data_IF_450409892105
#
_entry.id   IF_450409892105
#
_cell.length_a   1.000
_cell.length_b   1.000
_cell.length_c   1.000
_cell.angle_alpha   90.00
_cell.angle_beta   90.00
_cell.angle_gamma   90.00
#
_symmetry.space_group_name_H-M   'P 1'
#
loop_
_entity.id
_entity.type
_entity.pdbx_description
1 polymer ?
#
# COMPACT_ATOMS: atom_id res chain seq x y z
N UNK A 1 -15.50 -29.67 -4.90
CA UNK A 1 -15.79 -28.57 -6.24
C UNK A 1 -15.05 -28.40 -7.50
N UNK A 2 -15.20 -28.92 -8.34
CA UNK A 2 -14.64 -28.29 -9.81
C UNK A 2 -14.73 -27.15 -10.43
N UNK A 3 -13.72 -26.34 -10.81
CA UNK A 3 -14.05 -25.20 -11.50
C UNK A 3 -15.27 -24.93 -12.27
N UNK A 4 -15.48 -26.14 -12.91
CA UNK A 4 -16.89 -25.93 -13.91
C UNK A 4 -18.18 -25.88 -12.97
N UNK A 5 -17.97 -26.85 -11.90
CA UNK A 5 -19.24 -26.97 -11.15
C UNK A 5 -19.51 -25.05 -10.58
N UNK A 6 -18.28 -24.97 -10.15
CA UNK A 6 -18.55 -23.34 -9.44
C UNK A 6 -19.12 -22.23 -10.33
N UNK A 7 -18.76 -22.35 -11.56
CA UNK A 7 -18.78 -21.51 -12.45
C UNK A 7 -20.73 -21.82 -13.13
N UNK A 8 -20.99 -22.99 -12.90
CA UNK A 8 -22.28 -23.30 -13.48
C UNK A 8 -23.04 -22.71 -12.36
N UNK A 9 -22.61 -22.94 -11.21
CA UNK A 9 -23.28 -22.05 -9.75
C UNK A 9 -23.21 -20.75 -9.54
N UNK A 10 -22.41 -19.67 -10.16
CA UNK A 10 -22.26 -18.53 -9.98
C UNK A 10 -23.24 -17.95 -11.22
N UNK A 11 -23.52 -18.54 -12.29
CA UNK A 11 -24.00 -18.34 -13.66
C UNK A 11 -26.11 -18.26 -13.48
N UNK A 12 -25.98 -19.69 -12.50
CA UNK A 12 -27.64 -19.35 -11.93
C UNK A 12 -27.68 -18.32 -10.50
N UNK A 13 -26.59 -18.88 -9.60
CA UNK A 13 -27.19 -17.97 -8.50
C UNK A 13 -26.43 -16.48 -8.02
N UNK A 14 -27.47 -15.66 -8.70
CA UNK A 14 -27.14 -13.89 -8.83
C UNK A 14 -27.22 -13.58 -7.02
N UNK A 15 -26.45 -12.56 -6.80
CA UNK A 15 -26.53 -11.98 -5.29
C UNK A 15 -28.27 -11.12 -5.65
N UNK A 16 -28.98 -11.93 -4.45
CA UNK A 16 -30.86 -11.36 -4.40
C UNK A 16 -30.60 -10.07 -3.62
N UNK A 17 -31.76 -8.93 -3.95
CA UNK A 17 -31.76 -8.02 -3.04
C UNK A 17 -31.87 -8.24 -1.71
N UNK A 18 -32.62 -9.58 -1.02
CA UNK A 18 -33.46 -9.75 0.41
C UNK A 18 -31.75 -10.31 0.61
N UNK A 19 -30.64 -10.86 0.01
CA UNK A 19 -29.18 -11.13 0.79
C UNK A 19 -28.57 -9.89 0.93
N UNK A 20 -28.78 -8.95 0.05
CA UNK A 20 -28.01 -7.73 0.57
C UNK A 20 -28.41 -6.85 1.65
N UNK A 21 -29.51 -7.19 1.64
CA UNK A 21 -30.77 -6.47 2.88
C UNK A 21 -30.13 -7.28 4.06
N UNK A 22 -29.79 -8.57 4.17
CA UNK A 22 -29.37 -9.42 5.16
C UNK A 22 -28.19 -9.51 5.67
N UNK A 23 -27.31 -8.57 4.75
CA UNK A 23 -25.51 -8.36 4.97
C UNK A 23 -25.52 -7.22 5.94
N UNK A 24 -25.16 -7.66 7.11
CA UNK A 24 -24.68 -7.18 8.39
C UNK A 24 -23.65 -6.12 7.97
N UNK A 25 -23.11 -4.89 8.73
CA UNK A 25 -22.14 -3.93 8.22
C UNK A 25 -21.23 -4.84 8.06
N UNK A 26 -19.86 -4.33 7.67
CA UNK A 26 -18.59 -4.65 7.30
C UNK A 26 -18.22 -4.74 8.63
N UNK A 27 -17.03 -5.37 9.60
CA UNK A 27 -16.43 -4.50 10.54
C UNK A 27 -14.80 -4.33 10.25
N UNK A 28 -14.82 -2.95 10.62
CA UNK A 28 -13.70 -2.37 10.35
C UNK A 28 -12.30 -3.53 10.73
N UNK A 29 -12.29 -3.86 11.25
CA UNK A 29 -11.55 -5.35 11.38
C UNK A 29 -11.70 -6.47 10.07
N UNK A 30 -12.37 -6.60 9.24
CA UNK A 30 -12.62 -7.16 7.95
C UNK A 30 -12.09 -6.95 7.09
N UNK A 31 -11.48 -4.83 6.99
CA UNK A 31 -11.08 -4.17 6.21
C UNK A 31 -9.56 -4.65 6.11
N UNK A 32 -8.88 -5.01 4.81
CA UNK A 32 -7.18 -4.65 5.09
C UNK A 32 -6.54 -3.50 5.54
N UNK A 33 -5.81 -4.20 6.52
CA UNK A 33 -5.04 -2.69 7.27
C UNK A 33 -4.53 -1.55 5.94
N UNK A 34 -5.57 -0.28 6.61
CA UNK A 34 -4.77 0.99 5.38
C UNK A 34 -3.28 0.97 6.34
N UNK A 35 -2.46 0.83 6.08
CA UNK A 35 -1.07 1.90 6.78
C UNK A 35 -1.43 3.05 6.61
N UNK A 36 -1.49 3.96 7.77
CA UNK A 36 -1.76 5.42 7.38
C UNK A 36 -0.59 6.45 7.23
N UNK A 37 -1.08 6.39 5.75
CA UNK A 37 0.07 7.55 4.92
C UNK A 37 0.02 8.94 5.96
N UNK A 38 0.68 9.11 6.54
CA UNK A 38 1.23 10.47 7.57
C UNK A 38 1.46 11.74 6.31
N UNK A 39 0.62 13.12 6.27
CA UNK A 39 1.49 13.87 5.20
C UNK A 39 2.15 14.73 5.65
N UNK A 40 3.05 14.44 5.37
CA UNK A 40 4.82 15.35 6.13
C UNK A 40 5.01 16.64 5.21
N UNK A 41 5.23 18.22 5.88
CA UNK A 41 5.72 18.62 5.06
C UNK A 41 6.84 19.41 5.77
N UNK A 42 7.98 18.99 4.49
CA UNK A 42 9.42 19.45 4.73
C UNK A 42 10.24 20.43 3.35
N UNK A 43 11.40 20.61 3.63
CA UNK A 43 11.85 22.10 3.32
C UNK A 43 12.97 21.50 2.26
N UNK A 44 12.84 21.58 1.16
CA UNK A 44 13.95 20.89 0.51
C UNK A 44 14.99 22.31 -0.26
N UNK A 45 15.99 22.25 -0.52
CA UNK A 45 16.73 23.47 -1.65
C UNK A 45 16.41 22.94 -2.96
N UNK A 46 16.31 24.56 -2.97
CA UNK A 46 15.44 24.55 -4.58
C UNK A 46 16.12 23.24 -5.79
N UNK A 47 17.56 23.44 -5.92
CA UNK A 47 18.40 22.74 -6.75
C UNK A 47 17.98 21.49 -6.78
N UNK A 48 17.92 20.98 -4.93
CA UNK A 48 17.53 19.25 -5.27
C UNK A 48 16.34 19.12 -5.52
N UNK A 49 15.55 20.01 -5.36
CA UNK A 49 14.11 19.21 -5.89
C UNK A 49 13.70 19.63 -7.36
N UNK A 50 14.96 20.49 -8.07
CA UNK A 50 14.58 20.48 -9.48
C UNK A 50 15.14 19.49 -10.27
N UNK A 51 16.69 18.57 -9.52
CA UNK A 51 17.22 17.73 -9.43
C UNK A 51 16.33 16.45 -9.03
N UNK A 52 16.14 16.52 -7.97
CA UNK A 52 14.58 15.28 -7.95
C UNK A 52 13.30 14.96 -8.77
N UNK A 53 13.12 16.32 -9.78
CA UNK A 53 12.12 15.99 -10.62
C UNK A 53 12.43 15.45 -11.86
N UNK A 54 13.90 16.04 -12.41
CA UNK A 54 14.72 15.38 -13.46
C UNK A 54 15.12 14.06 -13.42
N UNK A 55 15.07 13.57 -12.30
CA UNK A 55 15.31 12.04 -12.20
C UNK A 55 14.50 11.42 -12.17
N UNK A 56 12.83 11.73 -11.48
CA UNK A 56 11.93 11.22 -11.76
C UNK A 56 11.35 10.92 -13.14
N UNK A 57 10.99 12.51 -14.09
CA UNK A 57 11.34 11.94 -15.00
C UNK A 57 12.11 11.47 -16.33
N UNK A 58 13.40 10.66 -15.28
CA UNK A 58 14.16 9.65 -16.64
C UNK A 58 13.63 8.72 -16.28
N UNK A 59 12.98 8.31 -14.85
CA UNK A 59 12.88 6.98 -14.35
C UNK A 59 11.29 6.94 -15.09
N UNK A 60 10.64 7.70 -15.25
CA UNK A 60 9.23 7.49 -15.68
C UNK A 60 8.23 7.10 -14.32
N UNK A 61 8.49 7.76 -13.63
CA UNK A 61 8.32 7.67 -11.95
C UNK A 61 8.01 9.26 -11.14
N UNK A 62 7.24 9.08 -10.38
CA UNK A 62 6.78 9.83 -9.46
C UNK A 62 8.27 10.44 -8.46
N UNK A 63 8.10 12.19 -8.33
CA UNK A 63 9.26 12.56 -7.50
C UNK A 63 9.20 12.33 -5.99
N UNK A 64 8.14 11.39 -5.50
CA UNK A 64 7.55 10.59 -4.09
C UNK A 64 8.49 9.76 -3.97
N UNK A 65 8.04 9.32 -5.09
CA UNK A 65 8.80 7.68 -4.97
C UNK A 65 10.22 7.74 -5.26
N UNK A 66 11.25 8.40 -6.04
CA UNK A 66 11.87 9.07 -5.55
C UNK A 66 13.09 9.53 -4.58
N UNK A 67 11.85 10.34 -4.19
CA UNK A 67 12.50 10.72 -2.96
C UNK A 67 12.65 9.37 -1.55
N UNK A 68 11.43 8.57 -1.42
CA UNK A 68 10.93 7.92 -0.67
C UNK A 68 11.56 6.43 -0.48
N UNK A 69 11.76 5.83 -1.67
CA UNK A 69 12.60 4.59 -1.79
C UNK A 69 13.90 4.72 -0.96
N UNK A 70 15.09 5.79 -1.30
CA UNK A 70 15.91 5.97 -0.77
C UNK A 70 16.44 6.43 0.70
N UNK A 71 14.99 7.01 1.15
CA UNK A 71 14.87 7.28 2.71
C UNK A 71 14.04 6.12 3.68
N UNK A 72 13.56 5.36 2.70
CA UNK A 72 13.27 4.58 3.72
C UNK A 72 14.08 3.23 3.53
N UNK A 73 14.94 2.78 2.49
CA UNK A 73 16.10 2.05 2.64
C UNK A 73 16.81 2.66 3.88
N UNK A 74 17.78 3.63 3.55
CA UNK A 74 18.62 4.70 4.63
C UNK A 74 17.81 4.32 5.83
N UNK A 75 16.71 4.35 6.14
CA UNK A 75 16.19 4.55 7.63
C UNK A 75 16.27 2.70 8.13
N UNK A 76 15.81 1.63 7.28
CA UNK A 76 15.52 0.49 8.27
C UNK A 76 17.73 0.28 8.25
N UNK A 77 18.58 0.41 7.38
CA UNK A 77 19.78 0.22 7.73
C UNK A 77 20.50 1.12 9.31
N UNK A 78 19.98 2.49 9.30
CA UNK A 78 20.39 3.23 10.79
C UNK A 78 19.93 2.36 11.91
N UNK A 79 18.33 1.86 11.49
CA UNK A 79 17.59 1.05 12.74
C UNK A 79 18.07 0.09 13.01
N UNK A 80 18.61 -0.69 11.90
CA UNK A 80 19.59 -1.86 12.07
C UNK A 80 20.56 -1.78 13.47
N UNK A 81 21.26 -0.53 12.63
CA UNK A 81 23.05 0.26 13.02
C UNK A 81 22.47 0.24 14.55
N UNK A 82 21.18 0.80 14.91
CA UNK A 82 20.87 1.47 16.52
C UNK A 82 20.32 0.35 17.02
N UNK A 83 20.24 -0.65 16.69
CA UNK A 83 19.11 -1.88 17.14
C UNK A 83 17.88 -1.83 17.32
N UNK A 84 17.07 -0.85 16.94
CA UNK A 84 15.85 -0.28 17.22
C UNK A 84 15.06 -1.35 15.99
N UNK A 85 15.51 -2.17 15.05
CA UNK A 85 14.89 -3.29 14.58
C UNK A 85 15.22 -4.50 15.12
N UNK A 86 14.26 -5.02 15.89
CA UNK A 86 14.12 -6.35 16.53
C UNK A 86 14.09 -7.00 15.24
N UNK A 87 14.65 -8.32 14.84
CA UNK A 87 14.29 -9.12 13.72
C UNK A 87 12.88 -9.89 14.14
N UNK A 88 11.61 -9.17 13.16
CA UNK A 88 10.44 -9.66 13.07
C UNK A 88 10.78 -11.22 12.83
N UNK A 89 10.50 -12.22 13.54
CA UNK A 89 10.87 -13.38 13.57
C UNK A 89 9.85 -14.11 12.59
N UNK A 90 9.72 -14.67 11.85
CA UNK A 90 9.21 -15.54 10.51
C UNK A 90 8.55 -16.99 10.98
#
# INVERSE_FOLDING_TARGET
MTEQQAREFWDTHGITEEYLRSAGPISDDDLPFMNGIAEVKFWLPEDTFQRLKALARKRHTSYRTVLVEPVTERLGKEEKREGLMQEQQA
#
